data_IF_814289507451
#
_entry.id   IF_814289507451
#
_cell.length_a   1.000
_cell.length_b   1.000
_cell.length_c   1.000
_cell.angle_alpha   90.00
_cell.angle_beta   90.00
_cell.angle_gamma   90.00
#
_symmetry.space_group_name_H-M   'P 1'
#
loop_
_entity.id
_entity.type
_entity.pdbx_description
1 polymer ?
#
# COMPACT_ATOMS: atom_id res chain seq x y z
N UNK A 1 13.85 -12.10 -22.59
CA UNK A 1 14.46 -11.27 -22.35
C UNK A 1 15.66 -11.43 -21.29
N UNK A 2 17.04 -11.54 -21.74
CA UNK A 2 17.70 -11.63 -20.59
C UNK A 2 17.92 -9.97 -19.70
N UNK A 3 17.98 -10.28 -18.74
CA UNK A 3 18.24 -8.78 -17.69
C UNK A 3 19.03 -7.98 -18.30
N UNK A 4 18.77 -6.76 -18.03
CA UNK A 4 19.15 -5.42 -18.55
C UNK A 4 19.65 -4.60 -17.60
N UNK A 5 21.26 -4.49 -17.38
CA UNK A 5 21.73 -3.60 -16.54
C UNK A 5 21.93 -2.64 -17.01
N UNK A 6 21.40 -1.50 -15.86
CA UNK A 6 22.03 -0.54 -16.66
C UNK A 6 22.98 0.32 -15.55
N UNK A 7 23.61 1.39 -16.12
CA UNK A 7 24.96 2.15 -15.28
C UNK A 7 25.61 1.12 -14.19
N UNK A 8 25.96 -0.42 -14.97
CA UNK A 8 26.35 -1.28 -14.22
C UNK A 8 28.18 -1.00 -13.73
N UNK A 9 28.74 0.03 -14.35
CA UNK A 9 29.90 0.67 -13.77
C UNK A 9 29.83 1.73 -13.04
N UNK A 10 28.66 2.34 -12.25
CA UNK A 10 28.96 3.77 -11.11
C UNK A 10 29.10 2.00 -10.04
N UNK A 11 29.90 2.71 -9.21
CA UNK A 11 30.03 2.05 -8.18
C UNK A 11 28.89 2.68 -6.82
N UNK A 12 28.65 2.07 -5.41
CA UNK A 12 27.90 2.70 -4.75
C UNK A 12 27.37 1.36 -4.34
N UNK A 13 26.23 1.78 -3.40
CA UNK A 13 25.14 0.63 -2.62
C UNK A 13 24.12 0.57 -3.89
N UNK A 14 23.52 1.22 -5.00
CA UNK A 14 22.55 1.09 -5.65
C UNK A 14 22.77 0.99 -7.01
N UNK A 15 22.30 -0.88 -6.90
CA UNK A 15 22.17 -1.36 -8.59
C UNK A 15 21.09 -1.18 -8.75
N UNK A 16 20.50 -0.92 -10.29
CA UNK A 16 19.15 -0.98 -10.77
C UNK A 16 19.28 -1.84 -12.34
N UNK A 17 18.52 -2.55 -12.91
CA UNK A 17 18.18 -3.34 -14.06
C UNK A 17 17.10 -3.02 -14.43
N UNK A 18 16.47 -3.44 -15.83
CA UNK A 18 15.29 -3.82 -16.68
C UNK A 18 15.24 -5.57 -16.37
N UNK A 19 14.39 -5.79 -15.29
CA UNK A 19 14.32 -7.54 -15.35
C UNK A 19 12.55 -7.93 -15.26
N UNK A 20 12.69 -9.29 -15.27
CA UNK A 20 11.67 -10.40 -15.99
C UNK A 20 11.36 -10.52 -14.54
N UNK A 21 9.56 -10.15 -13.65
CA UNK A 21 9.30 -10.88 -12.81
C UNK A 21 8.05 -11.22 -13.09
N UNK A 22 7.79 -12.57 -13.20
CA UNK A 22 6.30 -13.19 -13.34
C UNK A 22 7.16 -13.02 -14.95
N UNK A 23 5.72 -12.94 -15.69
CA UNK A 23 5.27 -12.36 -17.15
C UNK A 23 5.44 -11.02 -17.59
N UNK A 24 6.23 -9.71 -16.68
CA UNK A 24 6.12 -8.56 -16.62
C UNK A 24 7.60 -8.06 -16.95
N UNK A 25 8.27 -6.99 -17.06
CA UNK A 25 8.86 -6.30 -17.56
C UNK A 25 8.85 -5.02 -16.52
N UNK A 26 10.68 -5.57 -15.47
CA UNK A 26 9.96 -3.88 -14.15
C UNK A 26 11.45 -3.51 -14.09
N UNK A 27 11.39 -2.14 -14.05
CA UNK A 27 12.59 -1.93 -13.37
C UNK A 27 12.51 -2.33 -11.59
N UNK A 28 14.11 -3.00 -11.68
CA UNK A 28 14.29 -3.55 -10.47
C UNK A 28 15.66 -2.28 -9.57
N UNK A 29 15.32 -2.52 -8.15
CA UNK A 29 16.29 -1.54 -8.02
C UNK A 29 16.48 -1.89 -6.95
N UNK A 30 17.85 -2.24 -6.28
CA UNK A 30 18.53 -2.92 -5.21
C UNK A 30 19.41 -2.09 -4.22
N UNK A 31 18.93 -1.64 -3.25
CA UNK A 31 20.02 -0.84 -2.45
C UNK A 31 20.57 -2.01 -0.99
N UNK A 32 21.70 -2.06 -1.78
CA UNK A 32 22.37 -2.80 -0.77
C UNK A 32 24.31 -2.86 -1.21
N UNK A 33 24.47 -2.42 0.14
CA UNK A 33 26.33 -2.28 0.03
C UNK A 33 27.10 -2.23 1.30
N UNK A 34 28.07 -1.59 1.33
CA UNK A 34 28.93 -1.54 2.52
C UNK A 34 28.57 -0.28 3.04
N UNK A 35 29.10 -0.40 4.56
CA UNK A 35 28.02 0.18 5.46
C UNK A 35 26.83 0.66 5.37
N UNK A 36 26.30 -0.73 5.23
CA UNK A 36 24.92 -1.33 5.38
C UNK A 36 24.09 -0.46 4.47
N UNK A 37 24.69 -0.08 3.17
CA UNK A 37 23.86 0.74 2.03
C UNK A 37 23.50 2.50 2.83
N UNK A 38 24.78 2.60 3.14
CA UNK A 38 24.97 4.33 3.22
C UNK A 38 24.52 5.09 1.99
N UNK A 39 23.97 5.69 1.69
CA UNK A 39 23.28 6.63 0.47
C UNK A 39 24.44 7.58 0.57
N UNK A 40 25.61 7.62 -1.27
CA UNK A 40 26.33 8.67 -1.62
C UNK A 40 25.46 9.43 -2.07
N UNK A 41 26.43 10.63 -2.75
CA UNK A 41 25.78 11.49 -4.16
C UNK A 41 24.88 10.63 -5.01
N UNK A 42 26.61 9.92 -5.56
CA UNK A 42 26.12 8.42 -6.69
C UNK A 42 24.96 7.90 -6.88
N UNK A 43 24.64 7.28 -5.26
CA UNK A 43 23.39 6.25 -5.52
C UNK A 43 22.61 7.05 -5.37
N UNK A 44 21.86 8.27 -4.83
CA UNK A 44 21.07 9.05 -4.98
C UNK A 44 20.80 9.83 -6.31
N UNK A 45 22.02 9.99 -7.18
CA UNK A 45 21.96 10.20 -9.11
C UNK A 45 20.98 8.19 -9.68
N UNK A 46 21.48 7.52 -9.42
CA UNK A 46 21.14 6.12 -9.52
C UNK A 46 19.44 6.26 -9.13
N UNK A 47 19.27 6.05 -8.17
CA UNK A 47 17.74 5.69 -7.69
C UNK A 47 16.63 6.72 -8.84
N UNK A 48 17.21 7.99 -8.85
CA UNK A 48 16.54 8.99 -9.77
C UNK A 48 16.62 8.57 -11.15
N UNK A 49 17.29 8.53 -11.81
CA UNK A 49 17.52 7.80 -12.99
C UNK A 49 17.54 6.34 -13.26
N UNK A 50 16.90 5.58 -12.03
CA UNK A 50 16.40 4.03 -11.98
C UNK A 50 14.74 4.91 -12.34
N UNK A 51 14.58 5.44 -11.39
CA UNK A 51 12.65 5.93 -11.19
C UNK A 51 12.30 6.56 -12.60
N UNK A 52 13.51 7.56 -12.94
CA UNK A 52 12.94 8.48 -14.43
C UNK A 52 12.41 7.39 -15.79
N UNK A 53 13.49 6.33 -15.81
CA UNK A 53 13.40 5.48 -16.68
C UNK A 53 12.30 4.67 -16.74
N UNK A 54 12.07 3.82 -15.28
CA UNK A 54 10.73 3.60 -15.44
C UNK A 54 9.58 4.25 -15.36
N UNK A 55 9.31 5.54 -15.38
CA UNK A 55 8.20 6.19 -15.59
C UNK A 55 8.33 6.55 -17.28
N UNK A 56 9.35 6.49 -17.67
CA UNK A 56 9.62 6.96 -19.22
C UNK A 56 9.60 6.10 -19.82
N UNK A 57 9.76 4.64 -20.07
CA UNK A 57 9.65 3.25 -20.36
C UNK A 57 8.22 2.57 -19.67
N UNK A 58 7.65 3.40 -19.31
CA UNK A 58 6.19 2.30 -18.25
C UNK A 58 6.11 1.19 -18.08
N UNK A 59 7.66 1.16 -17.04
CA UNK A 59 7.78 0.04 -16.50
C UNK A 59 7.72 -0.03 -15.13
N UNK A 60 6.69 -0.54 -14.15
CA UNK A 60 7.10 -0.78 -12.63
C UNK A 60 7.96 -0.99 -12.42
N UNK A 61 7.96 0.02 -11.45
CA UNK A 61 9.48 0.34 -10.36
C UNK A 61 9.34 -0.82 -9.18
N UNK A 62 10.06 -1.70 -8.76
CA UNK A 62 10.31 -2.38 -7.31
C UNK A 62 11.88 -1.86 -6.82
N UNK A 63 11.87 -1.50 -5.77
CA UNK A 63 12.52 -1.14 -5.09
C UNK A 63 12.93 -2.18 -3.73
N UNK A 64 14.06 -2.49 -3.74
CA UNK A 64 14.43 -3.72 -2.86
C UNK A 64 15.48 -2.89 -1.75
N UNK A 65 15.32 -2.40 -0.29
CA UNK A 65 15.92 -1.21 0.03
C UNK A 65 16.40 -1.86 1.70
N UNK A 66 17.53 -1.45 1.82
CA UNK A 66 18.58 -1.81 2.95
C UNK A 66 19.29 -0.68 3.38
N UNK A 67 19.25 0.63 3.58
CA UNK A 67 19.45 2.01 4.00
C UNK A 67 20.02 2.10 5.30
N UNK A 68 21.10 1.84 5.62
CA UNK A 68 21.60 2.96 7.04
C UNK A 68 21.61 3.98 6.96
N UNK A 69 21.03 5.35 5.85
CA UNK A 69 20.86 6.36 5.85
C UNK A 69 21.57 7.03 4.56
N UNK A 70 21.45 8.47 5.26
CA UNK A 70 22.96 8.92 4.14
C UNK A 70 24.10 9.20 4.52
N UNK A 71 25.25 8.68 3.85
CA UNK A 71 26.81 8.71 3.80
C UNK A 71 27.04 9.97 4.85
N UNK A 72 27.76 9.82 6.35
CA UNK A 72 27.65 11.36 6.68
C UNK A 72 28.79 12.21 6.33
N UNK A 73 29.81 11.12 5.89
CA UNK A 73 31.09 11.91 5.64
C UNK A 73 31.31 12.67 4.37
N UNK A 74 30.40 12.02 3.37
CA UNK A 74 29.61 13.09 2.17
C UNK A 74 28.66 14.07 2.11
N UNK A 75 28.29 14.27 3.46
CA UNK A 75 27.77 15.22 4.12
C UNK A 75 26.79 16.02 3.50
N UNK A 76 26.16 16.87 3.20
CA UNK A 76 25.12 17.51 2.05
C UNK A 76 25.11 17.35 1.06
N UNK A 77 26.13 16.69 0.62
CA UNK A 77 25.99 16.05 -1.25
C UNK A 77 25.11 14.77 -0.71
N UNK A 78 25.14 13.82 -0.04
CA UNK A 78 24.62 12.52 0.03
C UNK A 78 22.94 12.99 0.78
N UNK A 79 22.84 13.99 1.50
CA UNK A 79 21.51 14.74 1.92
C UNK A 79 20.95 14.77 0.43
N UNK A 80 21.47 15.99 -0.52
CA UNK A 80 20.63 16.57 -1.69
C UNK A 80 20.52 15.11 -3.09
N UNK A 81 21.52 14.18 -2.33
CA UNK A 81 21.28 13.06 -3.70
C UNK A 81 19.93 12.26 -3.24
N UNK A 82 19.47 11.96 -2.29
CA UNK A 82 18.15 10.67 -1.85
C UNK A 82 17.01 12.26 -2.31
N UNK A 83 17.54 13.38 -2.09
CA UNK A 83 16.33 14.09 -2.21
C UNK A 83 16.08 14.80 -3.88
N UNK A 84 16.95 14.19 -4.59
CA UNK A 84 16.65 14.40 -6.14
C UNK A 84 16.14 13.04 -6.14
N UNK A 85 16.53 12.25 -5.67
CA UNK A 85 15.87 10.55 -5.80
C UNK A 85 14.17 10.89 -5.87
N UNK A 86 13.77 10.93 -4.41
CA UNK A 86 12.26 11.91 -4.08
C UNK A 86 11.68 12.29 -5.13
N UNK A 87 12.11 13.23 -5.74
CA UNK A 87 11.45 13.92 -6.88
C UNK A 87 11.38 13.05 -7.93
N UNK A 88 11.93 12.36 -8.07
CA UNK A 88 11.15 11.20 -9.85
C UNK A 88 10.69 10.15 -9.08
N UNK A 89 10.75 9.65 -8.03
CA UNK A 89 9.87 8.75 -6.99
C UNK A 89 8.55 9.48 -7.17
N UNK A 90 8.39 10.68 -6.82
CA UNK A 90 7.00 11.34 -7.25
C UNK A 90 6.81 11.37 -7.56
N UNK A 91 7.51 12.24 -9.21
CA UNK A 91 6.91 11.52 -10.61
C UNK A 91 6.51 10.32 -11.27
N UNK A 92 6.78 8.89 -10.21
CA UNK A 92 6.30 8.32 -10.80
C UNK A 92 4.74 7.84 -10.39
N UNK A 93 4.55 8.53 -9.35
CA UNK A 93 3.24 8.59 -8.67
C UNK A 93 1.84 8.59 -9.43
N UNK A 94 1.18 7.45 -9.96
CA UNK A 94 -0.17 7.35 -10.63
C UNK A 94 0.23 7.46 -11.51
N UNK A 95 1.55 7.22 -12.13
CA UNK A 95 2.05 7.20 -13.51
C UNK A 95 2.23 5.61 -14.05
N UNK A 96 3.01 5.10 -13.21
CA UNK A 96 3.63 3.27 -12.67
C UNK A 96 3.41 2.94 -11.49
N UNK A 97 3.30 1.64 -11.40
CA UNK A 97 3.18 1.33 -9.66
C UNK A 97 4.56 1.12 -9.63
N UNK A 98 5.00 1.52 -7.97
CA UNK A 98 5.88 1.61 -7.62
C UNK A 98 5.72 0.88 -5.93
N UNK A 99 6.72 -0.04 -5.97
CA UNK A 99 6.18 -0.72 -4.81
C UNK A 99 7.92 -0.63 -3.84
N UNK A 100 7.98 -1.04 -2.69
CA UNK A 100 9.20 -0.37 -1.99
C UNK A 100 8.92 -2.07 -1.07
N UNK A 101 10.01 -3.08 -1.22
CA UNK A 101 10.30 -3.83 -0.13
C UNK A 101 11.68 -3.27 0.56
N UNK A 102 11.22 -3.75 2.09
CA UNK A 102 12.29 -3.29 2.63
C UNK A 102 12.70 -4.69 3.51
N UNK A 103 13.88 -4.47 3.06
CA UNK A 103 14.80 -5.94 2.55
C UNK A 103 15.90 -6.10 4.15
N UNK A 104 16.02 -4.89 4.76
CA UNK A 104 16.88 -4.69 6.11
C UNK A 104 16.79 -3.24 6.68
N UNK A 105 17.53 -2.26 7.36
CA UNK A 105 17.70 -0.91 8.21
C UNK A 105 17.18 -0.11 7.05
N UNK A 106 16.32 0.01 7.77
CA UNK A 106 15.81 1.43 6.17
C UNK A 106 15.72 2.83 7.13
N UNK A 107 16.61 3.65 7.42
CA UNK A 107 17.01 4.57 8.82
C UNK A 107 17.15 5.75 7.73
N UNK A 108 16.57 7.11 9.44
CA UNK A 108 17.09 8.65 8.61
C UNK A 108 16.10 9.04 7.43
N UNK A 109 16.69 9.48 7.02
CA UNK A 109 16.42 10.15 5.41
C UNK A 109 15.35 9.65 4.56
N UNK A 110 16.37 8.75 3.86
CA UNK A 110 15.80 7.14 3.09
C UNK A 110 14.22 6.92 3.54
N UNK A 111 14.27 6.51 4.70
CA UNK A 111 13.40 6.12 5.45
C UNK A 111 11.60 6.71 4.99
N UNK A 112 12.06 7.88 4.66
CA UNK A 112 10.62 9.01 4.23
C UNK A 112 10.21 8.60 2.66
N UNK A 113 11.06 7.62 2.34
CA UNK A 113 10.74 7.42 0.50
C UNK A 113 9.46 6.39 0.68
N UNK A 114 9.86 5.43 1.48
CA UNK A 114 8.89 4.47 1.80
C UNK A 114 7.41 4.90 2.09
N UNK A 115 7.09 6.39 2.53
CA UNK A 115 5.51 7.09 2.29
C UNK A 115 5.62 8.05 0.94
N UNK A 116 6.34 7.64 0.04
CA UNK A 116 6.20 8.06 -1.53
C UNK A 116 5.63 6.94 -2.43
N UNK A 117 6.18 5.52 -1.90
CA UNK A 117 5.41 4.45 -2.37
C UNK A 117 3.93 4.41 -2.73
N UNK A 118 3.55 3.53 -3.81
CA UNK A 118 1.95 3.11 -3.90
C UNK A 118 1.83 2.04 -2.70
N UNK A 119 2.39 0.93 -2.56
CA UNK A 119 2.86 -0.51 -1.94
C UNK A 119 4.27 -0.60 -1.26
N UNK A 120 4.05 -0.82 0.25
CA UNK A 120 5.59 -1.24 0.96
C UNK A 120 5.61 -2.63 1.22
N UNK A 121 6.41 -3.87 1.19
CA UNK A 121 6.34 -4.44 1.52
C UNK A 121 7.46 -4.87 3.05
N UNK A 122 7.36 -5.52 3.86
CA UNK A 122 8.43 -5.37 4.73
C UNK A 122 8.59 -6.62 4.90
N UNK A 123 10.12 -7.54 4.94
CA UNK A 123 10.59 -8.57 5.18
C UNK A 123 10.93 -8.56 6.95
N UNK A 124 10.78 -9.61 7.33
CA UNK A 124 10.74 -10.17 9.16
C UNK A 124 12.13 -9.23 9.31
N UNK A 125 12.43 -9.31 10.83
CA UNK A 125 13.07 -8.80 11.55
C UNK A 125 13.94 -7.98 10.59
N UNK A 126 12.96 -7.09 10.04
CA UNK A 126 13.80 -5.67 9.64
C UNK A 126 12.88 -4.76 10.25
N UNK A 127 13.85 -3.03 9.83
CA UNK A 127 13.38 -2.03 10.69
C UNK A 127 13.25 -0.75 10.13
N UNK A 128 12.48 0.22 9.92
CA UNK A 128 12.14 1.62 9.83
C UNK A 128 11.82 2.95 10.47
N UNK A 129 12.53 3.90 10.50
CA UNK A 129 12.73 5.23 11.35
C UNK A 129 13.34 5.91 10.94
N UNK A 130 13.09 7.29 11.60
CA UNK A 130 13.80 8.57 10.73
C UNK A 130 14.49 8.93 12.12
N UNK A 131 14.01 8.49 13.32
CA UNK A 131 15.01 9.22 14.25
C UNK A 131 14.88 7.68 14.90
N UNK A 132 16.24 7.33 15.23
CA UNK A 132 16.91 6.05 15.84
C UNK A 132 16.48 5.85 17.44
N UNK A 133 16.23 4.86 18.02
CA UNK A 133 16.08 4.72 19.58
C UNK A 133 17.35 5.45 20.60
N UNK A 134 18.21 5.79 20.07
CA UNK A 134 18.98 6.47 20.38
C UNK A 134 18.70 8.29 21.36
N UNK A 135 18.45 8.86 19.84
CA UNK A 135 17.51 9.80 19.73
C UNK A 135 16.53 9.79 20.16
N UNK A 136 15.58 8.97 20.49
CA UNK A 136 14.09 8.68 20.91
C UNK A 136 14.34 9.07 22.61
N UNK A 137 15.37 8.32 23.29
CA UNK A 137 15.38 8.28 24.30
C UNK A 137 16.56 9.18 25.41
N UNK A 138 16.95 10.31 24.18
CA UNK A 138 17.81 11.38 24.95
C UNK A 138 16.62 12.59 24.92
N UNK A 139 15.49 12.54 24.31
CA UNK A 139 14.98 13.94 23.83
C UNK A 139 13.39 13.23 24.81
N UNK A 140 12.95 12.00 25.01
CA UNK A 140 11.64 11.91 25.23
C UNK A 140 11.87 10.68 26.85
N UNK A 141 12.96 10.21 26.76
CA UNK A 141 13.18 9.32 27.74
C UNK A 141 13.08 7.84 28.06
N UNK A 142 12.23 7.64 26.93
CA UNK A 142 11.77 6.51 26.67
C UNK A 142 12.69 5.63 26.00
N UNK A 143 13.28 4.11 26.36
CA UNK A 143 14.00 3.23 26.12
C UNK A 143 13.02 2.03 25.12
N UNK A 144 13.63 2.27 23.81
CA UNK A 144 12.64 1.15 22.93
C UNK A 144 14.42 0.41 22.18
N UNK A 145 13.81 -1.08 21.92
CA UNK A 145 14.42 -1.45 20.89
C UNK A 145 14.59 -1.03 19.17
N UNK A 146 15.17 -1.03 18.20
CA UNK A 146 14.69 -0.94 16.99
C UNK A 146 13.30 -1.30 16.66
N UNK A 147 13.40 -2.94 16.70
CA UNK A 147 12.21 -3.47 16.78
C UNK A 147 11.01 -2.96 17.60
N UNK A 148 10.72 -2.26 18.47
CA UNK A 148 9.81 -1.95 19.70
C UNK A 148 9.89 -0.31 19.20
N UNK A 149 10.24 0.40 17.89
CA UNK A 149 10.68 1.87 17.43
C UNK A 149 9.79 1.61 16.21
N UNK A 150 10.30 0.62 15.61
CA UNK A 150 10.02 0.53 14.21
C UNK A 150 10.42 -0.99 12.96
N UNK A 151 9.78 -2.00 14.13
CA UNK A 151 9.81 -3.16 12.94
C UNK A 151 8.83 -2.90 13.02
N UNK A 152 8.31 -4.30 11.66
CA UNK A 152 7.32 -4.83 10.80
C UNK A 152 6.31 -4.77 11.66
N UNK A 153 5.87 -5.14 12.91
CA UNK A 153 4.48 -5.11 13.75
C UNK A 153 4.42 -3.82 13.91
N UNK A 154 5.31 -3.18 14.31
CA UNK A 154 4.94 -1.74 14.36
C UNK A 154 4.36 -0.88 13.10
N UNK A 155 5.15 -1.08 12.09
CA UNK A 155 4.59 -1.10 11.46
C UNK A 155 3.37 -0.88 10.68
N UNK A 156 3.42 -2.69 10.59
CA UNK A 156 1.82 -3.34 10.12
C UNK A 156 0.84 -2.76 11.09
N UNK A 157 0.92 -2.54 12.15
CA UNK A 157 -0.29 -2.55 13.37
C UNK A 157 -0.64 -0.89 13.75
N UNK A 158 0.15 -0.36 13.74
CA UNK A 158 0.45 1.05 14.60
C UNK A 158 0.78 2.16 13.45
N UNK A 159 1.58 2.61 12.63
CA UNK A 159 1.97 3.31 11.92
C UNK A 159 1.04 3.20 10.46
N UNK A 160 0.87 2.39 10.06
CA UNK A 160 0.32 1.85 9.04
C UNK A 160 1.32 2.23 7.69
N UNK A 161 2.61 2.12 7.84
CA UNK A 161 3.33 1.88 6.69
C UNK A 161 3.29 0.95 5.73
N UNK A 162 3.83 -0.22 6.67
CA UNK A 162 3.71 -1.50 5.80
C UNK A 162 2.39 -2.06 5.40
N UNK A 163 2.01 -1.81 4.05
CA UNK A 163 1.08 -2.76 3.39
C UNK A 163 0.65 -4.44 3.65
N UNK A 164 2.18 -4.83 3.45
CA UNK A 164 2.19 -6.05 3.48
C UNK A 164 3.60 -6.38 4.65
N UNK A 165 3.71 -7.81 5.22
CA UNK A 165 5.14 -8.24 5.81
C UNK A 165 4.71 -9.60 4.93
N UNK A 166 6.08 -10.17 4.94
CA UNK A 166 6.19 -11.30 4.64
C UNK A 166 8.19 -11.94 5.40
N UNK A 167 8.02 -13.11 5.41
CA UNK A 167 8.54 -13.94 5.82
C UNK A 167 10.45 -13.86 5.42
N UNK A 168 10.36 -13.51 4.49
CA UNK A 168 11.62 -13.75 3.78
C UNK A 168 11.37 -12.85 2.31
N UNK A 169 12.94 -12.63 1.42
CA UNK A 169 13.01 -11.93 0.40
C UNK A 169 12.31 -12.91 -0.74
N UNK A 170 12.20 -14.36 -0.57
CA UNK A 170 11.51 -14.73 -2.10
C UNK A 170 10.37 -14.59 -1.72
N UNK A 171 9.79 -14.75 -0.64
CA UNK A 171 7.82 -14.42 -0.56
C UNK A 171 7.45 -12.97 -0.82
N UNK A 172 8.60 -11.88 -0.63
CA UNK A 172 8.33 -10.60 -1.06
C UNK A 172 8.32 -10.68 -2.84
N UNK A 173 9.27 -11.38 -2.85
CA UNK A 173 9.20 -11.47 -5.30
C UNK A 173 8.24 -12.34 -5.24
N UNK A 174 7.34 -13.17 -4.59
CA UNK A 174 6.07 -13.82 -5.19
C UNK A 174 5.18 -13.04 -4.94
N UNK A 175 4.82 -12.19 -3.62
CA UNK A 175 4.16 -11.60 -3.33
C UNK A 175 4.18 -10.70 -4.21
N UNK A 176 5.23 -9.58 -4.71
CA UNK A 176 5.02 -8.68 -6.06
C UNK A 176 5.12 -8.87 -7.27
N UNK A 177 5.02 -10.61 -7.47
CA UNK A 177 4.76 -11.39 -8.60
C UNK A 177 3.31 -10.70 -8.80
N UNK A 178 2.58 -11.72 -7.37
CA UNK A 178 1.40 -11.17 -7.14
C UNK A 178 0.32 -9.83 -7.25
N UNK A 179 1.02 -8.98 -6.73
CA UNK A 179 0.64 -7.99 -6.54
C UNK A 179 0.38 -7.01 -8.13
N UNK A 180 1.27 -7.47 -9.19
CA UNK A 180 1.97 -7.23 -10.45
C UNK A 180 0.74 -7.72 -11.29
N UNK A 181 0.51 -8.74 -10.96
CA UNK A 181 -0.95 -9.50 -11.40
C UNK A 181 -2.29 -8.51 -11.46
N UNK A 182 -2.49 -7.79 -10.37
CA UNK A 182 -3.60 -7.18 -10.33
C UNK A 182 -3.39 -5.65 -11.07
N UNK A 183 -2.29 -5.37 -11.35
CA UNK A 183 -2.13 -3.80 -11.70
C UNK A 183 -1.80 -3.75 -12.80
N UNK A 184 -1.81 -2.83 -13.96
CA UNK A 184 -1.14 -2.83 -15.44
C UNK A 184 0.25 -2.14 -15.27
N UNK A 185 0.79 -1.51 -16.20
CA UNK A 185 2.19 -1.22 -16.62
C UNK A 185 2.68 0.29 -16.32
N UNK A 186 1.69 0.80 -15.97
CA UNK A 186 1.39 2.02 -16.18
C UNK A 186 -0.35 2.38 -16.70
N UNK A 187 -0.94 3.59 -16.18
CA UNK A 187 -1.97 3.89 -16.04
C UNK A 187 -2.80 4.41 -17.47
N UNK A 188 -2.11 4.22 -18.35
CA UNK A 188 -2.36 4.50 -19.74
C UNK A 188 -3.36 3.14 -20.36
N UNK A 189 -2.94 2.16 -19.47
CA UNK A 189 -3.87 0.65 -19.71
C UNK A 189 -4.39 0.00 -18.90
N UNK A 190 -5.23 -0.41 -18.74
CA UNK A 190 -6.35 -1.11 -17.81
C UNK A 190 -5.67 -2.74 -17.47
N UNK A 191 -5.99 -2.79 -16.01
CA UNK A 191 -5.62 -3.82 -15.80
C UNK A 191 -5.55 -5.74 -16.67
N UNK A 192 -4.81 -6.08 -16.56
CA UNK A 192 -4.54 -7.32 -17.69
C UNK A 192 -6.03 -8.45 -16.77
N UNK A 193 -6.93 -8.92 -17.43
CA UNK A 193 -7.47 -10.10 -16.81
C UNK A 193 -7.05 -11.33 -17.22
N UNK A 194 -7.25 -12.55 -16.32
CA UNK A 194 -6.80 -13.87 -16.61
C UNK A 194 -8.11 -14.61 -17.03
N UNK A 195 -7.56 -15.93 -17.40
CA UNK A 195 -8.94 -17.37 -17.53
C UNK A 195 -9.44 -17.57 -16.13
N UNK A 196 -10.52 -17.19 -16.01
CA UNK A 196 -10.90 -17.79 -14.66
C UNK A 196 -12.22 -18.92 -14.76
N UNK A 197 -12.11 -19.79 -14.06
CA UNK A 197 -13.09 -21.06 -14.00
C UNK A 197 -14.15 -21.11 -13.01
N UNK A 198 -13.96 -19.65 -12.48
CA UNK A 198 -15.19 -19.36 -11.25
C UNK A 198 -16.67 -19.18 -12.39
N UNK A 199 -17.98 -19.94 -12.32
CA UNK A 199 -19.08 -19.20 -13.09
C UNK A 199 -19.33 -17.64 -12.84
N UNK A 200 -19.37 -16.75 -13.53
CA UNK A 200 -19.88 -15.54 -13.19
C UNK A 200 -21.50 -15.06 -12.81
N UNK A 201 -22.27 -16.57 -12.95
CA UNK A 201 -23.31 -16.43 -12.75
C UNK A 201 -23.90 -17.56 -11.25
N UNK A 202 -22.73 -18.28 -10.86
CA UNK A 202 -23.09 -18.50 -9.62
C UNK A 202 -23.73 -17.63 -8.43
N UNK A 203 -24.63 -18.64 -7.97
CA UNK A 203 -25.51 -17.94 -6.99
C UNK A 203 -24.57 -18.17 -5.87
N UNK A 204 -24.75 -17.17 -4.93
CA UNK A 204 -24.02 -17.32 -3.92
C UNK A 204 -24.51 -16.99 -2.23
N UNK A 205 -25.67 -17.78 -2.00
CA UNK A 205 -26.64 -17.46 -1.17
C UNK A 205 -26.03 -17.40 0.25
N UNK A 206 -25.05 -18.35 0.45
CA UNK A 206 -24.22 -18.02 1.43
C UNK A 206 -23.73 -17.11 2.05
N UNK A 207 -23.15 -15.89 1.04
CA UNK A 207 -22.97 -14.70 1.46
C UNK A 207 -23.95 -13.81 2.30
N UNK A 208 -25.35 -14.27 2.36
CA UNK A 208 -26.10 -13.72 2.87
C UNK A 208 -26.59 -14.12 4.20
N UNK A 209 -26.20 -15.76 4.33
CA UNK A 209 -26.94 -16.08 5.40
C UNK A 209 -25.76 -16.05 6.12
N UNK A 210 -24.48 -15.35 6.14
CA UNK A 210 -23.58 -15.16 6.77
C UNK A 210 -23.39 -14.00 7.87
N UNK A 211 -24.76 -13.17 7.01
CA UNK A 211 -25.04 -11.69 7.66
C UNK A 211 -25.95 -11.60 8.83
N UNK A 212 -25.83 -11.43 10.13
CA UNK A 212 -26.84 -11.55 11.25
C UNK A 212 -28.17 -10.73 11.22
N UNK A 213 -29.48 -11.69 11.50
CA UNK A 213 -30.57 -10.73 11.09
C UNK A 213 -30.54 -9.38 12.18
N UNK A 214 -29.84 -9.76 13.65
CA UNK A 214 -30.08 -8.58 14.57
C UNK A 214 -29.10 -7.61 14.24
N UNK A 215 -29.38 -6.35 14.56
CA UNK A 215 -28.93 -5.19 14.51
C UNK A 215 -27.57 -5.41 14.87
N UNK A 216 -27.80 -5.87 16.20
CA UNK A 216 -26.53 -6.01 16.90
C UNK A 216 -25.14 -6.94 16.65
N UNK A 217 -26.01 -8.60 16.02
CA UNK A 217 -25.31 -8.70 15.27
C UNK A 217 -23.55 -8.61 14.38
N UNK A 218 -22.55 -8.95 14.47
CA UNK A 218 -21.26 -8.67 13.71
C UNK A 218 -21.06 -9.96 13.10
N UNK A 219 -20.35 -10.10 12.23
CA UNK A 219 -19.87 -10.78 10.90
C UNK A 219 -18.54 -10.73 10.58
N UNK A 220 -17.72 -11.56 10.14
CA UNK A 220 -16.49 -11.09 9.23
C UNK A 220 -17.10 -10.85 8.00
N UNK A 221 -16.73 -9.74 7.56
CA UNK A 221 -16.78 -9.25 5.84
C UNK A 221 -16.12 -10.01 5.25
N UNK A 222 -15.06 -10.11 5.36
CA UNK A 222 -14.17 -11.34 4.67
C UNK A 222 -14.57 -12.43 4.00
N UNK A 223 -15.55 -12.93 4.89
CA UNK A 223 -16.16 -14.72 4.68
C UNK A 223 -17.39 -13.92 3.73
N UNK A 224 -17.52 -12.84 3.73
CA UNK A 224 -18.94 -12.30 2.95
C UNK A 224 -18.33 -11.92 1.34
N UNK A 225 -17.17 -11.49 1.84
CA UNK A 225 -16.18 -11.08 0.09
C UNK A 225 -15.81 -12.29 -0.45
N UNK A 226 -15.30 -13.57 0.42
CA UNK A 226 -14.39 -14.67 -0.08
C UNK A 226 -16.14 -15.76 -1.11
N UNK A 227 -16.93 -15.31 -1.07
CA UNK A 227 -18.42 -15.83 -1.36
C UNK A 227 -18.37 -15.61 -2.46
N UNK A 228 -17.75 -14.13 -3.27
CA UNK A 228 -18.26 -13.05 -3.71
C UNK A 228 -17.40 -13.14 -4.84
N UNK A 229 -16.02 -13.05 -4.59
CA UNK A 229 -14.89 -13.06 -5.58
C UNK A 229 -14.25 -14.64 -6.15
N UNK A 230 -13.72 -14.45 -7.12
CA UNK A 230 -13.41 -15.83 -8.15
C UNK A 230 -12.13 -16.36 -6.59
N UNK A 231 -12.99 -17.64 -6.86
CA UNK A 231 -11.71 -18.70 -6.23
C UNK A 231 -12.15 -18.04 -4.80
N UNK A 232 -12.28 -17.22 -3.98
CA UNK A 232 -12.27 -16.82 -2.57
C UNK A 232 -11.38 -15.84 -2.33
N UNK A 233 -10.20 -15.53 -2.74
CA UNK A 233 -9.15 -14.83 -3.12
C UNK A 233 -8.97 -13.56 -2.68
N UNK A 234 -8.46 -13.29 -1.51
CA UNK A 234 -8.39 -12.10 -0.80
C UNK A 234 -7.00 -11.56 -0.94
N UNK A 235 -6.28 -10.64 -1.35
CA UNK A 235 -5.05 -9.89 -0.58
C UNK A 235 -5.29 -8.37 -0.40
N UNK A 236 -4.93 -8.68 0.77
CA UNK A 236 -5.06 -7.33 2.02
C UNK A 236 -3.94 -6.42 2.32
N UNK A 237 -3.93 -5.24 1.62
CA UNK A 237 -3.01 -4.35 2.00
C UNK A 237 -3.89 -3.84 3.04
N UNK A 238 -2.28 -3.99 4.46
CA UNK A 238 -2.92 -3.02 5.74
C UNK A 238 -3.81 -4.03 6.41
N UNK A 239 -3.71 -5.36 6.56
CA UNK A 239 -4.67 -6.04 6.75
C UNK A 239 -4.68 -5.81 8.54
N UNK A 240 -3.46 -5.73 8.93
CA UNK A 240 -3.55 -5.36 10.77
C UNK A 240 -3.97 -3.85 11.04
N UNK A 241 -3.86 -2.92 9.81
CA UNK A 241 -3.86 -1.29 10.15
C UNK A 241 -5.05 -1.20 9.99
N UNK A 242 -5.73 0.13 10.81
CA UNK A 242 -7.54 0.10 10.67
C UNK A 242 -8.23 -0.55 10.27
N UNK A 243 -8.42 -1.87 11.09
CA UNK A 243 -8.81 -3.26 10.60
C UNK A 243 -10.49 -2.94 10.95
N UNK A 244 -11.33 -2.02 11.12
CA UNK A 244 -12.75 -1.50 10.93
C UNK A 244 -12.97 -1.36 9.78
N UNK A 245 -12.04 -0.84 8.78
CA UNK A 245 -12.48 -1.10 7.39
C UNK A 245 -11.03 -1.99 6.48
N UNK A 246 -11.96 -3.07 6.11
CA UNK A 246 -10.78 -4.09 5.20
C UNK A 246 -11.03 -3.26 3.56
N UNK A 247 -9.71 -3.92 2.92
CA UNK A 247 -9.55 -3.45 1.87
C UNK A 247 -8.65 -4.36 1.20
N UNK A 248 -8.75 -4.83 -0.35
CA UNK A 248 -8.18 -5.92 -0.81
C UNK A 248 -8.41 -5.59 -2.23
N UNK A 249 -7.09 -6.41 -3.01
CA UNK A 249 -7.35 -7.00 -4.53
C UNK A 249 -8.10 -7.88 -4.66
N UNK A 250 -9.08 -8.18 -5.22
CA UNK A 250 -9.32 -9.62 -5.35
C UNK A 250 -9.57 -9.57 -7.17
N UNK A 251 -10.22 -10.64 -8.04
CA UNK A 251 -10.92 -10.44 -9.07
C UNK A 251 -12.87 -10.99 -9.05
N UNK A 252 -13.43 -10.33 -10.49
CA UNK A 252 -14.16 -11.07 -10.59
C UNK A 252 -14.56 -11.46 -12.00
N UNK A 253 -14.94 -12.66 -12.54
CA UNK A 253 -14.66 -12.87 -13.78
C UNK A 253 -13.21 -12.93 -14.88
N UNK A 254 -12.34 -12.85 -13.65
CA UNK A 254 -10.51 -12.99 -14.31
C UNK A 254 -10.15 -11.85 -14.44
N UNK A 255 -11.36 -10.68 -13.92
CA UNK A 255 -11.04 -9.36 -13.92
C UNK A 255 -10.52 -8.59 -12.54
N UNK A 256 -9.39 -7.67 -12.62
CA UNK A 256 -8.84 -7.09 -11.23
C UNK A 256 -9.94 -6.31 -10.85
N UNK A 257 -10.30 -5.85 -9.63
CA UNK A 257 -11.11 -5.65 -8.60
C UNK A 257 -10.56 -4.80 -7.56
N UNK A 258 -10.66 -3.48 -7.07
CA UNK A 258 -10.22 -2.84 -5.78
C UNK A 258 -12.11 -3.45 -4.95
N UNK A 259 -11.48 -3.93 -3.83
CA UNK A 259 -12.90 -4.07 -2.56
C UNK A 259 -12.71 -2.68 -1.63
N UNK A 260 -13.30 -2.77 -1.16
CA UNK A 260 -13.39 -1.55 0.26
C UNK A 260 -14.39 -1.73 1.36
N UNK A 261 -14.43 -2.38 2.43
CA UNK A 261 -15.81 -3.24 3.25
C UNK A 261 -15.86 -2.63 4.81
N UNK A 262 -16.60 -2.06 5.18
CA UNK A 262 -16.68 -2.02 6.95
C UNK A 262 -16.27 -3.34 7.19
N UNK A 263 -15.83 -3.88 8.85
CA UNK A 263 -15.55 -4.67 8.96
C UNK A 263 -16.42 -4.50 10.79
N UNK A 264 -17.37 -5.21 10.48
CA UNK A 264 -18.27 -5.28 11.59
C UNK A 264 -17.89 -5.43 12.61
N UNK A 265 -16.98 -6.87 12.96
CA UNK A 265 -16.42 -7.03 14.24
C UNK A 265 -15.36 -6.31 14.78
N UNK A 266 -14.64 -4.97 14.10
CA UNK A 266 -13.59 -4.25 14.50
C UNK A 266 -14.50 -2.77 14.35
N UNK A 267 -14.28 -2.51 15.92
CA UNK A 267 -14.79 -1.05 15.89
C UNK A 267 -16.69 -0.93 15.85
N UNK A 268 -17.43 -1.73 15.65
CA UNK A 268 -18.45 -2.24 14.87
C UNK A 268 -18.86 -1.58 13.60
N UNK A 269 -17.53 -1.74 12.61
CA UNK A 269 -17.72 -1.22 11.30
C UNK A 269 -17.70 0.40 11.33
N UNK A 270 -17.01 1.09 12.15
CA UNK A 270 -17.59 2.74 12.38
C UNK A 270 -16.14 2.80 11.36
N UNK A 271 -16.37 4.34 10.88
CA UNK A 271 -15.15 5.07 10.25
C UNK A 271 -14.45 6.03 11.41
N UNK A 272 -13.17 6.10 11.61
CA UNK A 272 -12.12 6.95 12.16
C UNK A 272 -11.11 7.52 11.32
N UNK A 273 -10.17 7.99 11.83
CA UNK A 273 -8.89 8.69 11.16
C UNK A 273 -7.99 7.90 10.37
N UNK A 274 -8.17 6.58 10.88
CA UNK A 274 -6.89 5.74 9.94
C UNK A 274 -7.71 5.22 9.25
N UNK A 275 -8.83 4.31 9.57
CA UNK A 275 -9.69 3.90 8.20
C UNK A 275 -10.10 4.82 7.02
N UNK A 276 -10.39 6.32 7.38
CA UNK A 276 -10.38 7.01 6.07
C UNK A 276 -9.22 7.46 5.48
N UNK A 277 -8.23 7.37 5.75
CA UNK A 277 -6.82 7.41 5.69
C UNK A 277 -6.65 6.17 4.31
N UNK A 278 -7.22 5.09 5.52
CA UNK A 278 -6.98 3.86 4.92
C UNK A 278 -7.48 3.53 3.59
N UNK A 279 -8.84 3.98 3.57
CA UNK A 279 -9.92 3.67 2.34
C UNK A 279 -9.34 5.18 1.12
N UNK A 280 -9.44 6.29 1.67
CA UNK A 280 -9.36 7.44 0.78
C UNK A 280 -7.78 6.68 -0.08
N UNK A 281 -6.64 6.22 0.53
CA UNK A 281 -4.83 5.68 -0.21
C UNK A 281 -5.83 5.11 -1.11
N UNK A 282 -6.45 3.84 -0.99
CA UNK A 282 -6.68 2.52 -1.40
C UNK A 282 -7.47 3.21 -3.05
N UNK A 283 -8.30 3.94 -2.53
CA UNK A 283 -9.22 3.95 -3.69
C UNK A 283 -8.89 5.35 -4.33
N UNK A 284 -7.67 6.05 -3.89
CA UNK A 284 -7.23 6.69 -5.17
C UNK A 284 -5.88 5.91 -5.90
N UNK A 285 -5.85 4.94 -5.22
CA UNK A 285 -4.63 3.93 -5.95
C UNK A 285 -5.54 3.25 -6.98
N UNK A 286 -7.05 2.93 -6.53
CA UNK A 286 -7.15 2.05 -7.75
C UNK A 286 -7.62 2.76 -8.97
N UNK A 287 -8.09 3.94 -8.92
CA UNK A 287 -8.61 5.04 -9.47
C UNK A 287 -7.39 5.39 -10.64
N UNK A 288 -6.35 5.59 -9.89
CA UNK A 288 -5.33 6.35 -10.96
C UNK A 288 -4.43 5.11 -12.00
N UNK A 289 -4.81 3.30 -11.07
CA UNK A 289 -4.34 2.30 -12.05
C UNK A 289 -5.57 2.09 -12.49
N UNK A 290 -6.94 2.24 -12.66
CA UNK A 290 -8.07 2.00 -13.48
C UNK A 290 -8.44 0.51 -12.66
N UNK A 291 -7.91 0.23 -11.67
CA UNK A 291 -8.74 -1.05 -11.00
C UNK A 291 -10.36 -0.59 -10.81
N UNK A 292 -11.42 -1.56 -11.20
CA UNK A 292 -13.07 -0.94 -11.12
C UNK A 292 -13.02 -1.18 -9.34
N UNK A 293 -13.85 -0.69 -8.77
CA UNK A 293 -13.74 -0.32 -7.09
C UNK A 293 -15.23 -0.90 -7.29
N UNK A 294 -15.48 -2.19 -6.01
CA UNK A 294 -16.58 -2.40 -5.31
C UNK A 294 -16.58 -2.19 -3.99
N UNK A 295 -17.29 -1.49 -3.35
CA UNK A 295 -17.99 -1.59 -2.25
C UNK A 295 -19.01 -1.84 -1.18
N UNK A 296 -18.48 -2.39 -0.22
CA UNK A 296 -19.52 -3.36 0.68
C UNK A 296 -20.14 -2.51 1.99
N UNK A 297 -20.87 -2.02 2.06
CA UNK A 297 -21.45 -0.83 3.24
C UNK A 297 -22.43 -1.87 4.45
N UNK A 298 -21.60 -1.77 5.45
CA UNK A 298 -22.21 -2.30 6.75
C UNK A 298 -21.41 -0.90 8.02
N UNK A 299 -21.83 0.19 7.82
CA UNK A 299 -21.26 0.75 8.69
C UNK A 299 -23.00 1.89 9.71
N UNK A 300 -22.07 1.98 11.34
CA UNK A 300 -23.74 2.87 11.75
C UNK A 300 -22.89 4.37 11.71
N UNK A 301 -21.80 4.83 11.14
CA UNK A 301 -21.24 6.32 11.09
C UNK A 301 -19.76 5.95 11.62
N UNK A 302 -19.40 7.16 11.91
CA UNK A 302 -18.00 7.61 11.89
C UNK A 302 -17.85 7.37 13.80
N UNK A 303 -16.70 7.06 14.31
CA UNK A 303 -16.28 6.44 15.79
C UNK A 303 -16.53 8.14 16.36
N UNK A 304 -17.30 8.39 17.35
CA UNK A 304 -17.14 9.79 18.33
C UNK A 304 -16.23 9.51 19.33
N UNK A 305 -16.16 10.72 19.53
CA UNK A 305 -14.91 10.85 20.36
C UNK A 305 -14.26 12.04 20.58
N UNK A 306 -14.03 12.91 21.51
CA UNK A 306 -13.19 14.59 21.42
C UNK A 306 -11.96 14.64 21.10
N UNK A 307 -11.09 13.58 21.74
CA UNK A 307 -9.54 13.15 21.23
C UNK A 307 -9.92 12.90 19.61
N UNK A 308 -10.59 11.89 19.02
CA UNK A 308 -10.84 12.17 17.88
C UNK A 308 -10.68 13.48 16.88
N UNK A 309 -12.04 14.45 17.20
CA UNK A 309 -12.01 15.06 16.98
C UNK A 309 -10.75 16.57 16.70
N UNK A 310 -10.08 16.25 18.02
CA UNK A 310 -9.15 17.40 17.75
C UNK A 310 -7.98 16.72 17.09
N UNK A 311 -7.49 15.38 16.87
CA UNK A 311 -6.98 14.51 15.88
C UNK A 311 -7.38 15.07 14.37
N UNK A 312 -8.22 16.31 14.45
CA UNK A 312 -8.52 16.28 13.03
C UNK A 312 -9.38 15.51 12.36
N UNK A 313 -10.58 14.55 12.71
CA UNK A 313 -11.64 13.91 12.32
C UNK A 313 -11.80 14.78 11.17
N UNK A 314 -12.20 15.99 11.23
CA UNK A 314 -13.00 16.66 9.74
C UNK A 314 -12.33 16.34 8.36
N UNK A 315 -10.63 16.93 8.29
CA UNK A 315 -10.39 16.70 7.70
C UNK A 315 -9.60 15.31 7.16
N UNK A 316 -9.10 14.50 8.14
CA UNK A 316 -8.68 12.88 7.45
C UNK A 316 -9.73 12.01 7.19
N UNK A 317 -11.13 12.11 7.95
CA UNK A 317 -12.52 11.69 7.38
C UNK A 317 -12.99 12.06 5.68
N UNK A 318 -12.33 13.50 5.51
CA UNK A 318 -12.76 14.30 4.36
C UNK A 318 -12.17 13.01 3.03
N UNK A 319 -10.92 12.70 3.42
CA UNK A 319 -10.10 12.41 2.12
C UNK A 319 -11.10 10.91 1.43
N UNK A 320 -11.88 10.37 2.40
CA UNK A 320 -12.24 8.64 1.60
C UNK A 320 -13.48 9.85 0.39
N UNK A 321 -14.14 10.08 1.06
CA UNK A 321 -15.27 11.13 0.60
C UNK A 321 -14.62 11.76 -0.97
N UNK A 322 -13.23 12.63 -0.59
CA UNK A 322 -12.79 13.16 -1.59
C UNK A 322 -12.15 11.89 -2.65
N UNK A 323 -11.26 10.90 -2.28
CA UNK A 323 -10.86 9.93 -3.70
C UNK A 323 -12.79 9.38 -4.03
N UNK A 324 -13.34 8.91 -3.14
CA UNK A 324 -14.82 8.50 -3.98
C UNK A 324 -15.30 9.75 -5.34
N UNK A 325 -15.12 10.92 -4.77
CA UNK A 325 -15.96 11.80 -5.70
C UNK A 325 -15.22 11.86 -6.92
N UNK A 326 -13.94 11.74 -6.74
CA UNK A 326 -12.32 12.11 -7.79
C UNK A 326 -12.41 10.84 -8.61
N UNK A 327 -12.48 9.83 -8.58
CA UNK A 327 -12.81 8.27 -8.69
C UNK A 327 -13.43 8.66 -9.91
N UNK A 328 -13.13 7.58 -11.15
CA UNK A 328 -13.54 7.87 -12.71
C UNK A 328 -13.28 6.38 -13.04
N UNK A 329 -13.24 5.32 -12.48
CA UNK A 329 -12.89 4.12 -12.95
C UNK A 329 -14.64 3.82 -12.49
N UNK A 330 -14.77 2.20 -12.54
CA UNK A 330 -16.49 2.10 -12.51
C UNK A 330 -16.47 1.65 -11.17
N UNK A 331 -17.18 1.90 -10.51
CA UNK A 331 -17.77 2.14 -9.16
C UNK A 331 -19.32 1.00 -8.91
N UNK A 332 -19.01 -0.22 -7.78
CA UNK A 332 -19.99 -0.78 -7.35
C UNK A 332 -20.54 -0.51 -6.25
N UNK A 333 -21.74 -0.09 -5.73
CA UNK A 333 -21.92 0.10 -4.31
C UNK A 333 -22.96 -0.84 -3.12
N UNK A 334 -22.79 -2.38 -2.60
CA UNK A 334 -23.50 -2.72 -2.55
C UNK A 334 -23.50 -2.83 -0.74
N UNK A 335 -24.92 -1.99 -0.50
CA UNK A 335 -25.48 -2.01 1.35
C UNK A 335 -26.18 -3.49 1.82
N UNK A 336 -24.61 -4.06 2.44
CA UNK A 336 -25.05 -5.63 3.59
C UNK A 336 -25.99 -4.83 4.08
N UNK A 337 -25.61 -3.89 5.24
CA UNK A 337 -26.79 -4.14 5.89
C UNK A 337 -26.98 -2.61 6.69
N UNK A 338 -26.02 -1.80 7.58
CA UNK A 338 -26.45 -0.33 8.27
C UNK A 338 -25.69 0.04 7.30
N UNK A 339 -26.04 1.56 7.14
CA UNK A 339 -25.59 2.56 6.11
C UNK A 339 -26.45 3.94 6.72
N UNK A 340 -25.41 4.63 7.42
CA UNK A 340 -26.30 5.37 8.49
C UNK A 340 -25.49 7.12 8.13
N UNK A 341 -26.29 8.00 8.05
CA UNK A 341 -25.54 9.34 8.30
C UNK A 341 -25.01 9.80 7.39
N UNK A 342 -23.21 10.99 7.79
CA UNK A 342 -22.56 10.67 6.73
C UNK A 342 -21.70 9.30 6.19
N UNK A 343 -21.47 8.62 7.07
CA UNK A 343 -20.45 7.20 6.44
C UNK A 343 -21.04 6.93 5.15
N UNK A 344 -22.46 6.66 5.36
CA UNK A 344 -23.60 6.40 3.56
C UNK A 344 -22.63 7.27 2.44
N UNK A 345 -22.55 8.53 2.99
CA UNK A 345 -22.08 9.49 1.70
C UNK A 345 -20.66 8.85 1.76
N UNK A 346 -19.57 8.52 2.40
CA UNK A 346 -18.63 8.38 2.34
C UNK A 346 -17.78 7.01 1.81
N UNK A 347 -18.46 5.92 2.19
CA UNK A 347 -19.23 4.71 1.20
C UNK A 347 -19.70 4.60 0.39
N UNK A 348 -19.02 5.83 -0.63
CA UNK A 348 -19.68 5.31 -2.12
C UNK A 348 -20.87 5.75 -2.43
N UNK A 349 -21.67 6.69 -1.86
CA UNK A 349 -23.34 6.60 -2.69
C UNK A 349 -23.16 7.31 -3.93
N UNK A 350 -24.15 6.97 -4.41
CA UNK A 350 -24.69 6.77 -5.97
C UNK A 350 -24.65 8.73 -6.37
N UNK A 351 -24.75 9.36 -5.29
CA UNK A 351 -24.40 10.74 -5.67
C UNK A 351 -23.57 11.29 -5.64
N UNK A 352 -22.09 10.75 -5.12
CA UNK A 352 -20.95 11.13 -4.91
C UNK A 352 -20.45 11.58 -6.63
N UNK A 353 -20.99 10.60 -7.03
CA UNK A 353 -20.32 10.63 -8.85
C UNK A 353 -20.88 9.50 -9.11
#
# INVERSE_FOLDING_TARGET
VPDLGLRTRTGGSVAFAVRQLGDRRVMVVEVEGEDRGALRPADGENLAIAARTARDQRLPLVCFMASSGAAIDEGVGAVHGWGTAAREFVACSGVVPTIFCVTGPTVSGPALLLGLADLVVMVDDTYAFVSGPHMVRQFTGEDLSNEGLGGTTMHERTSGVAHFTVADRAEADDLVTELLSFLPDHNDQIPAGWACADPVDRLTPEAGDLIPDTPTGSYDVRDVLACLVDDGHLLEPRAQWAPNLVTAFASIGGRPVGLVANQPQSVAGTLDIAASQKGGRFVAFCDAFNLPLVTFVDTSGFYPGKDLEWRGMIRYGAQMAFAYARATVPRVCVTLRKSYGGAYIVMDSRYMG
#
